data_IF_829746075612
#
_entry.id   IF_829746075612
#
_cell.length_a   1.000
_cell.length_b   1.000
_cell.length_c   1.000
_cell.angle_alpha   90.00
_cell.angle_beta   90.00
_cell.angle_gamma   90.00
#
_symmetry.space_group_name_H-M   'P 1'
#
loop_
_entity.id
_entity.type
_entity.pdbx_description
1 polymer ?
#
# COMPACT_ATOMS: atom_id res chain seq x y z
N UNK A 1 10.44 6.72 -7.75
CA UNK A 1 9.20 6.51 -7.43
C UNK A 1 9.86 7.81 -6.01
N UNK A 2 9.24 8.84 -5.51
CA UNK A 2 9.43 9.75 -4.04
C UNK A 2 9.13 8.45 -3.14
N UNK A 3 9.89 8.54 -1.87
CA UNK A 3 9.63 7.76 -0.91
C UNK A 3 8.93 8.44 0.18
N UNK A 4 8.10 7.60 0.61
CA UNK A 4 6.84 7.48 1.64
C UNK A 4 6.88 7.32 2.88
N UNK A 5 6.33 7.79 3.95
CA UNK A 5 6.83 7.12 5.91
C UNK A 5 6.27 5.69 5.40
N UNK A 6 7.59 4.55 6.27
CA UNK A 6 6.81 3.59 7.47
C UNK A 6 6.95 3.28 7.99
N UNK A 7 6.03 3.00 8.98
CA UNK A 7 6.11 3.20 10.53
C UNK A 7 6.54 1.51 11.06
N UNK A 8 7.40 0.87 10.72
CA UNK A 8 8.27 -0.31 10.93
C UNK A 8 7.69 -1.08 12.10
N UNK A 9 7.48 0.04 13.41
CA UNK A 9 7.29 -0.44 14.22
C UNK A 9 5.72 -1.45 14.41
N UNK A 10 5.18 -0.84 13.78
CA UNK A 10 3.62 -1.17 13.80
C UNK A 10 3.53 -2.14 12.49
N UNK A 11 4.65 -2.01 11.71
CA UNK A 11 3.80 -3.14 10.89
C UNK A 11 4.62 -4.74 11.04
N UNK A 12 5.79 -4.79 12.10
CA UNK A 12 6.65 -5.62 12.42
C UNK A 12 7.09 -6.61 11.01
N UNK A 13 7.11 -6.34 9.87
CA UNK A 13 7.55 -6.58 8.86
C UNK A 13 9.04 -7.00 8.84
N UNK A 14 9.40 -7.61 8.10
CA UNK A 14 10.99 -7.58 7.08
C UNK A 14 12.02 -5.86 7.56
N UNK A 15 12.62 -6.22 7.81
CA UNK A 15 13.25 -4.86 8.18
C UNK A 15 14.35 -4.16 6.34
N UNK A 16 13.60 -4.99 5.66
CA UNK A 16 14.20 -4.43 4.21
C UNK A 16 13.09 -3.40 3.59
N UNK A 17 11.48 -3.35 4.53
CA UNK A 17 10.36 -3.00 3.74
C UNK A 17 10.84 -1.40 3.67
N UNK A 18 10.17 -0.66 2.59
CA UNK A 18 10.57 0.87 2.38
C UNK A 18 8.64 1.00 1.44
N UNK A 19 8.41 2.38 1.91
CA UNK A 19 6.96 3.00 1.06
C UNK A 19 7.55 3.84 0.24
N UNK A 20 6.17 4.27 -0.59
CA UNK A 20 6.29 5.03 -1.59
C UNK A 20 5.55 5.72 -2.03
N UNK A 21 5.50 7.12 -3.00
CA UNK A 21 4.07 7.72 -2.99
C UNK A 21 3.65 7.15 -4.45
N UNK A 22 2.74 6.72 -5.01
CA UNK A 22 2.43 6.81 -6.82
C UNK A 22 1.08 7.86 -6.42
N UNK A 23 1.05 7.99 -7.94
CA UNK A 23 -0.17 9.23 -8.30
C UNK A 23 -1.12 7.90 -9.05
N UNK A 24 -2.28 8.34 -9.15
CA UNK A 24 -3.37 7.26 -10.16
C UNK A 24 -3.29 8.57 -11.05
N UNK A 25 -4.33 8.16 -12.08
CA UNK A 25 -4.48 8.59 -13.52
C UNK A 25 -5.36 10.00 -13.26
N UNK A 26 -6.32 9.85 -12.15
CA UNK A 26 -7.17 10.93 -11.68
C UNK A 26 -6.39 12.04 -10.61
N UNK A 27 -5.17 11.65 -11.03
CA UNK A 27 -4.44 12.65 -9.65
C UNK A 27 -4.14 12.55 -8.27
N UNK A 28 -5.00 11.54 -7.63
CA UNK A 28 -4.84 11.52 -5.90
C UNK A 28 -3.88 10.73 -6.36
N UNK A 29 -3.27 10.88 -4.75
CA UNK A 29 -1.70 10.18 -4.42
C UNK A 29 -2.21 9.09 -3.29
N UNK A 30 -1.12 7.70 -3.61
CA UNK A 30 -1.33 6.83 -2.91
C UNK A 30 0.17 6.39 -1.79
N UNK A 31 -0.20 5.65 -1.22
CA UNK A 31 1.29 4.84 -0.70
C UNK A 31 1.22 3.23 -0.50
N UNK A 32 2.08 2.74 -1.26
CA UNK A 32 2.14 1.51 -1.74
C UNK A 32 3.74 1.11 -0.18
N UNK A 33 3.14 0.29 -0.12
CA UNK A 33 4.43 -0.53 0.81
C UNK A 33 5.05 -1.71 0.31
N UNK A 34 6.65 -1.50 0.04
CA UNK A 34 7.01 -2.75 -0.77
C UNK A 34 8.30 -3.25 0.21
N UNK A 35 7.75 -4.50 -0.14
CA UNK A 35 9.10 -5.40 0.50
C UNK A 35 9.74 -6.33 -0.64
N UNK A 36 10.85 -6.17 -0.89
CA UNK A 36 11.24 -6.58 -2.15
C UNK A 36 12.03 -7.60 -2.57
N UNK A 37 12.39 -8.27 -1.59
CA UNK A 37 13.49 -9.43 -1.32
C UNK A 37 12.66 -10.88 -1.85
N UNK A 38 12.35 -11.17 -3.18
CA UNK A 38 11.79 -12.31 -3.19
C UNK A 38 12.10 -13.14 -4.41
N UNK A 39 12.42 -14.05 -4.69
CA UNK A 39 13.66 -14.89 -5.84
C UNK A 39 12.13 -15.84 -6.22
N UNK A 40 10.97 -15.91 -5.21
CA UNK A 40 10.03 -16.65 -6.20
C UNK A 40 8.67 -15.56 -7.10
N UNK A 41 8.68 -14.56 -6.69
CA UNK A 41 7.67 -14.17 -7.55
C UNK A 41 7.42 -12.62 -6.53
N UNK A 42 6.29 -12.02 -6.64
CA UNK A 42 5.93 -10.39 -5.82
C UNK A 42 4.57 -11.13 -5.89
N UNK A 43 3.74 -11.03 -4.26
CA UNK A 43 2.41 -10.80 -4.25
C UNK A 43 2.15 -9.79 -3.92
N UNK A 44 1.03 -9.27 -5.00
CA UNK A 44 0.62 -7.96 -4.49
C UNK A 44 -0.85 -7.92 -3.72
N UNK A 45 -0.91 -7.33 -2.39
CA UNK A 45 -1.98 -7.70 -1.19
C UNK A 45 -2.82 -6.01 -1.76
N UNK A 46 -4.26 -6.34 -1.67
CA UNK A 46 -4.82 -5.34 -1.80
C UNK A 46 -5.96 -4.96 -0.49
N UNK A 47 -5.34 -4.28 0.65
CA UNK A 47 -6.37 -4.20 1.51
C UNK A 47 -7.50 -4.15 1.68
N UNK A 48 -8.64 -4.93 2.52
CA UNK A 48 -9.85 -4.44 2.51
C UNK A 48 -10.09 -3.26 3.40
N UNK A 49 -11.33 -3.00 3.34
CA UNK A 49 -11.48 -1.14 3.63
C UNK A 49 -11.27 -1.13 5.01
N UNK A 50 -10.77 0.26 5.26
CA UNK A 50 -10.49 0.97 6.85
C UNK A 50 -9.21 0.09 7.41
N UNK A 51 -8.21 -0.21 6.03
CA UNK A 51 -7.03 -1.04 6.42
C UNK A 51 -6.05 -0.12 5.77
N UNK A 52 -4.69 -0.34 6.13
CA UNK A 52 -3.55 0.38 5.78
C UNK A 52 -2.38 -0.40 5.79
N UNK A 53 -1.37 -0.52 5.18
CA UNK A 53 0.23 -1.01 4.67
C UNK A 53 0.65 -1.70 6.03
N UNK A 54 0.93 -0.75 7.12
CA UNK A 54 1.50 -1.48 8.10
C UNK A 54 0.31 -2.06 9.01
N UNK A 55 -0.29 -2.47 8.73
CA UNK A 55 -1.35 -3.86 9.33
C UNK A 55 -0.95 -4.93 8.49
N UNK A 56 0.10 -5.47 7.34
CA UNK A 56 0.82 -6.52 6.65
C UNK A 56 1.43 -6.64 6.80
N UNK A 57 2.62 -6.46 7.77
CA UNK A 57 3.69 -6.60 7.71
C UNK A 57 3.87 -7.80 7.80
N UNK A 58 3.34 -8.19 8.96
CA UNK A 58 3.31 -9.96 9.65
C UNK A 58 3.43 -10.68 8.57
N UNK A 59 2.45 -10.34 7.24
CA UNK A 59 2.00 -11.39 6.50
C UNK A 59 3.00 -10.95 5.30
N UNK A 60 3.94 -10.07 5.11
CA UNK A 60 4.72 -9.79 4.58
C UNK A 60 5.79 -10.57 4.54
N UNK A 61 6.44 -10.57 6.48
CA UNK A 61 7.30 -11.29 6.58
C UNK A 61 6.89 -12.73 6.62
N UNK A 62 6.06 -13.52 7.00
CA UNK A 62 5.99 -14.61 6.35
C UNK A 62 5.82 -15.13 4.76
N UNK A 63 5.36 -14.06 3.82
CA UNK A 63 5.66 -14.61 2.54
C UNK A 63 7.20 -14.85 2.43
N UNK A 64 8.09 -13.41 2.44
CA UNK A 64 9.26 -13.39 2.73
C UNK A 64 10.37 -14.53 3.07
N UNK A 65 9.72 -15.46 4.41
CA UNK A 65 10.65 -16.64 4.52
C UNK A 65 10.18 -17.77 3.49
N UNK A 66 9.30 -17.58 2.80
CA UNK A 66 8.81 -18.34 2.08
C UNK A 66 9.12 -18.31 0.90
N UNK A 67 10.16 -17.15 0.73
CA UNK A 67 11.00 -16.63 -1.13
C UNK A 67 9.91 -15.83 -1.72
N UNK A 68 9.33 -15.12 -1.39
CA UNK A 68 8.25 -13.79 -2.02
C UNK A 68 8.41 -12.44 -1.58
N UNK A 69 8.44 -11.54 -2.43
CA UNK A 69 8.55 -9.99 -2.16
C UNK A 69 7.23 -9.63 -1.99
N UNK A 70 6.57 -8.28 -1.18
CA UNK A 70 5.01 -8.60 -1.17
C UNK A 70 4.90 -6.85 -1.78
N UNK A 71 4.04 -6.60 -2.33
CA UNK A 71 3.94 -4.96 -2.26
C UNK A 71 2.30 -4.66 -1.71
N UNK A 72 2.04 -3.60 -1.04
CA UNK A 72 0.57 -3.93 -0.28
C UNK A 72 0.30 -2.34 -0.85
N UNK A 73 -0.95 -1.80 -1.14
CA UNK A 73 -1.44 -0.23 -1.39
C UNK A 73 -1.69 0.30 0.22
N UNK A 74 -2.31 1.13 0.16
CA UNK A 74 -3.23 2.50 1.15
C UNK A 74 -4.10 3.03 -0.01
N UNK A 75 -5.46 2.53 0.00
CA UNK A 75 -6.21 2.38 -0.78
C UNK A 75 -6.53 4.19 -0.89
N UNK A 76 -6.84 4.86 -2.03
CA UNK A 76 -7.31 6.33 -1.71
C UNK A 76 -8.72 6.47 -0.54
N UNK A 77 -8.19 7.51 0.66
CA UNK A 77 -8.79 8.00 1.45
C UNK A 77 -8.68 7.08 2.78
N UNK A 78 -7.42 6.16 2.44
CA UNK A 78 -7.07 4.92 3.83
C UNK A 78 -6.02 5.70 4.31
N UNK A 79 -5.47 4.88 5.26
CA UNK A 79 -4.10 5.11 5.78
C UNK A 79 -3.30 6.18 5.54
N UNK A 80 -2.05 6.15 4.71
CA UNK A 80 -1.46 7.37 4.40
C UNK A 80 -1.84 8.20 2.90
N UNK A 81 -2.44 7.50 2.29
CA UNK A 81 -2.95 7.72 0.89
C UNK A 81 -4.23 9.01 1.20
N UNK A 82 -3.89 9.85 -0.06
CA UNK A 82 -4.67 11.07 0.30
C UNK A 82 -6.14 10.79 0.34
N UNK A 83 -6.82 12.10 0.99
CA UNK A 83 -7.92 11.77 1.38
C UNK A 83 -8.96 12.62 0.79
N UNK A 84 -10.21 12.02 0.36
CA UNK A 84 -11.30 13.24 -0.46
C UNK A 84 -12.11 13.67 0.46
N UNK A 85 -11.89 13.68 1.86
CA UNK A 85 -12.55 14.72 2.77
C UNK A 85 -11.57 15.11 3.64
N UNK A 86 -11.72 16.56 4.81
CA UNK A 86 -10.97 16.31 5.60
C UNK A 86 -10.53 15.28 6.68
N UNK A 87 -11.90 15.00 6.86
CA UNK A 87 -11.35 13.82 8.42
C UNK A 87 -10.93 12.99 7.92
N UNK A 88 -9.75 12.40 8.57
CA UNK A 88 -8.66 11.12 8.75
C UNK A 88 -9.28 9.80 8.69
N UNK A 89 -10.36 10.42 9.40
CA UNK A 89 -11.01 8.76 10.11
C UNK A 89 -11.96 8.06 8.90
N UNK A 90 -12.37 9.33 8.12
CA UNK A 90 -13.33 8.77 7.13
C UNK A 90 -12.90 7.97 5.97
N UNK A 91 -13.00 6.95 5.16
CA UNK A 91 -12.49 6.30 4.56
C UNK A 91 -13.55 6.84 2.78
N UNK A 92 -13.57 7.69 2.35
CA UNK A 92 -14.79 8.13 1.94
C UNK A 92 -14.32 8.15 0.22
N UNK A 93 -15.02 7.53 -0.87
CA UNK A 93 -14.71 7.55 -2.00
C UNK A 93 -15.95 7.76 -3.06
N UNK A 94 -16.00 8.70 -3.87
CA UNK A 94 -16.81 9.62 -4.66
C UNK A 94 -17.70 8.46 -5.43
N UNK A 95 -17.01 7.07 -5.93
CA UNK A 95 -17.49 6.12 -6.94
C UNK A 95 -16.62 4.50 -6.48
N UNK A 96 -17.36 3.65 -6.11
CA UNK A 96 -16.40 2.56 -6.09
C UNK A 96 -15.48 2.25 -7.56
N UNK A 97 -15.73 2.72 -8.75
CA UNK A 97 -14.65 2.44 -9.35
C UNK A 97 -13.85 3.34 -9.76
N UNK A 98 -13.78 4.20 -8.71
CA UNK A 98 -12.55 4.89 -8.54
C UNK A 98 -11.31 4.16 -8.24
N UNK A 99 -11.14 3.29 -7.70
CA UNK A 99 -10.46 2.51 -7.16
C UNK A 99 -9.71 1.77 -8.11
N UNK A 100 -10.14 1.45 -9.08
CA UNK A 100 -9.56 1.22 -10.46
C UNK A 100 -7.80 1.89 -10.44
N UNK A 101 -8.13 3.02 -10.11
CA UNK A 101 -7.35 4.36 -10.75
C UNK A 101 -6.21 3.63 -9.76
N UNK A 102 -6.64 3.57 -8.27
CA UNK A 102 -5.39 3.05 -7.66
C UNK A 102 -4.71 1.95 -8.37
N UNK A 103 -5.66 0.46 -8.78
CA UNK A 103 -5.01 -0.75 -8.92
C UNK A 103 -4.21 -0.18 -10.31
N UNK A 104 -4.56 0.40 -11.44
CA UNK A 104 -3.50 1.05 -12.02
C UNK A 104 -2.36 1.38 -11.49
N UNK A 105 -2.37 2.41 -11.08
CA UNK A 105 -1.21 3.26 -10.17
C UNK A 105 -0.52 1.86 -9.96
N UNK A 106 -0.71 1.43 -8.89
CA UNK A 106 0.05 -0.10 -8.27
C UNK A 106 0.71 -0.44 -9.57
N UNK A 107 0.00 -1.06 -10.59
CA UNK A 107 0.27 -2.05 -11.58
C UNK A 107 1.33 -1.27 -11.91
N UNK A 108 1.80 -0.12 -12.31
CA UNK A 108 2.47 0.99 -13.02
C UNK A 108 3.76 1.14 -12.03
N UNK A 109 3.90 1.08 -11.05
CA UNK A 109 4.94 1.49 -10.10
C UNK A 109 6.25 0.42 -10.02
#
# INVERSE_FOLDING_TARGET
MDRAPLFHDLADGPENGTAYWVTARDGHRLRIGVWDEGERGTVLLFPGRTEYVEKYGRAAHDLHTRGYATVVVDWRGQGLAERMLPAPAVGFVQRFTDYQHDVEAVMEA
#
